data_IF_020058768564
#
_entry.id   IF_020058768564
#
_cell.length_a   1.000
_cell.length_b   1.000
_cell.length_c   1.000
_cell.angle_alpha   90.00
_cell.angle_beta   90.00
_cell.angle_gamma   90.00
#
_symmetry.space_group_name_H-M   'P 1'
#
loop_
_entity.id
_entity.type
_entity.pdbx_description
1 polymer ?
#
# COMPACT_ATOMS: atom_id res chain seq x y z
N UNK A 1 -46.11 66.72 -27.34
CA UNK A 1 -45.60 68.36 -26.57
C UNK A 1 -46.64 68.24 -25.09
N UNK A 2 -45.51 67.91 -24.09
CA UNK A 2 -44.76 68.88 -22.94
C UNK A 2 -45.81 68.64 -21.91
N UNK A 3 -45.84 68.89 -20.31
CA UNK A 3 -44.44 68.72 -19.52
C UNK A 3 -45.07 68.14 -18.29
N UNK A 4 -43.70 67.32 -17.83
CA UNK A 4 -43.51 68.16 -16.25
C UNK A 4 -44.36 68.64 -15.46
N UNK A 5 -44.27 68.13 -14.01
CA UNK A 5 -44.19 68.41 -12.78
C UNK A 5 -45.43 69.19 -12.48
N UNK A 6 -45.76 68.43 -11.33
CA UNK A 6 -45.34 69.30 -9.82
C UNK A 6 -45.56 67.96 -8.71
N UNK A 7 -45.24 66.95 -8.69
CA UNK A 7 -43.94 67.15 -7.76
C UNK A 7 -44.05 67.26 -6.25
N UNK A 8 -44.10 66.60 -5.06
CA UNK A 8 -44.47 67.05 -3.43
C UNK A 8 -45.59 67.10 -3.13
N UNK A 9 -46.14 66.51 -1.99
CA UNK A 9 -44.93 65.66 -1.06
C UNK A 9 -46.20 65.17 -0.17
N UNK A 10 -45.92 63.73 0.35
CA UNK A 10 -44.90 63.67 1.46
C UNK A 10 -45.11 62.21 1.30
N UNK A 11 -43.82 61.17 1.72
CA UNK A 11 -43.08 61.09 2.78
C UNK A 11 -44.28 59.13 3.05
N UNK A 12 -43.97 57.95 2.91
CA UNK A 12 -42.33 57.45 3.29
C UNK A 12 -41.68 56.39 2.83
N UNK A 13 -41.02 56.96 2.57
CA UNK A 13 -39.71 55.32 2.22
C UNK A 13 -39.44 54.75 1.33
N UNK A 14 -39.32 54.82 -0.13
CA UNK A 14 -37.68 54.53 -0.25
C UNK A 14 -37.20 53.64 0.29
N UNK A 15 -36.82 52.67 -0.87
CA UNK A 15 -35.58 52.07 -1.85
C UNK A 15 -34.53 52.07 -1.39
N UNK A 16 -33.67 51.21 -1.70
CA UNK A 16 -32.17 51.48 -2.34
C UNK A 16 -31.81 49.89 -3.11
N UNK A 17 -31.94 50.03 -4.40
CA UNK A 17 -30.92 49.04 -5.06
C UNK A 17 -30.00 49.95 -5.38
N UNK A 18 -28.46 49.29 -5.11
CA UNK A 18 -27.60 49.81 -6.48
C UNK A 18 -26.17 49.68 -5.88
N UNK A 19 -25.45 48.43 -6.02
CA UNK A 19 -23.61 48.83 -6.67
C UNK A 19 -23.24 46.86 -7.16
N UNK A 20 -23.39 47.07 -8.34
CA UNK A 20 -22.82 46.98 -9.45
C UNK A 20 -21.11 45.95 -8.94
N UNK A 21 -21.05 45.14 -9.60
CA UNK A 21 -20.31 44.81 -10.14
C UNK A 21 -19.79 43.50 -10.72
N UNK A 22 -19.71 43.63 -12.10
CA UNK A 22 -19.56 43.00 -13.74
C UNK A 22 -18.01 42.88 -13.63
N UNK A 23 -17.79 41.01 -13.69
CA UNK A 23 -16.48 41.23 -15.03
C UNK A 23 -16.73 39.28 -14.95
N UNK A 24 -17.16 38.73 -16.33
CA UNK A 24 -16.99 37.84 -17.45
C UNK A 24 -15.39 37.25 -17.12
N UNK A 25 -15.65 35.93 -17.44
CA UNK A 25 -14.81 34.67 -18.59
C UNK A 25 -15.77 33.72 -18.41
N UNK A 26 -15.64 33.46 -19.82
CA UNK A 26 -16.24 32.45 -20.37
C UNK A 26 -15.03 31.61 -20.86
N UNK A 27 -14.97 30.04 -20.82
CA UNK A 27 -13.58 29.48 -21.50
C UNK A 27 -14.17 28.10 -21.32
N UNK A 28 -14.69 27.63 -22.16
CA UNK A 28 -15.10 25.54 -22.53
C UNK A 28 -13.83 25.57 -23.29
N UNK A 29 -13.33 24.37 -22.31
CA UNK A 29 -12.55 22.98 -23.66
C UNK A 29 -12.15 22.03 -22.25
N UNK A 30 -12.83 20.42 -22.53
CA UNK A 30 -12.05 19.54 -22.53
C UNK A 30 -11.41 19.33 -22.02
N UNK A 31 -11.33 17.54 -21.14
CA UNK A 31 -11.18 16.37 -21.16
C UNK A 31 -11.92 15.84 -19.65
N UNK A 32 -12.96 15.43 -19.83
CA UNK A 32 -13.33 14.49 -18.42
C UNK A 32 -13.85 13.21 -18.87
N UNK A 33 -13.11 12.44 -19.62
CA UNK A 33 -13.21 10.65 -20.02
C UNK A 33 -12.27 10.04 -18.78
N UNK A 34 -12.77 9.90 -17.30
CA UNK A 34 -12.84 8.54 -16.82
C UNK A 34 -13.53 8.68 -15.69
N UNK A 35 -14.63 7.47 -14.81
CA UNK A 35 -14.53 7.43 -14.04
C UNK A 35 -16.11 8.23 -13.70
N UNK A 36 -17.29 7.48 -14.43
CA UNK A 36 -17.97 7.52 -13.49
C UNK A 36 -18.16 6.29 -12.60
N UNK A 37 -17.38 7.21 -11.33
CA UNK A 37 -17.34 6.86 -9.94
C UNK A 37 -19.04 6.74 -9.92
N UNK A 38 -19.87 5.85 -9.57
CA UNK A 38 -20.99 5.22 -9.41
C UNK A 38 -21.69 6.04 -7.62
N UNK A 39 -22.13 7.38 -8.50
CA UNK A 39 -22.38 9.00 -7.41
C UNK A 39 -23.89 7.47 -6.30
N UNK A 40 -23.93 6.38 -5.84
CA UNK A 40 -24.86 5.48 -5.27
C UNK A 40 -24.17 5.79 -3.99
N UNK A 41 -22.85 5.70 -3.60
CA UNK A 41 -22.26 5.55 -1.92
C UNK A 41 -22.41 6.39 -1.07
N UNK A 42 -23.20 7.73 -1.20
CA UNK A 42 -23.53 8.62 -0.58
C UNK A 42 -24.51 8.81 0.67
N UNK A 43 -25.82 8.26 1.13
CA UNK A 43 -26.29 8.21 1.71
C UNK A 43 -26.67 8.07 3.00
N UNK A 44 -25.53 6.94 3.48
CA UNK A 44 -26.22 6.41 4.78
C UNK A 44 -24.84 6.68 6.06
N UNK A 45 -24.27 7.45 5.36
CA UNK A 45 -22.66 8.07 6.17
C UNK A 45 -22.40 6.66 6.96
N UNK A 46 -21.46 6.45 8.16
CA UNK A 46 -20.67 5.39 8.56
C UNK A 46 -21.97 4.30 9.56
N UNK A 47 -23.34 4.32 9.96
CA UNK A 47 -23.88 3.75 10.50
C UNK A 47 -25.54 4.44 10.22
N UNK A 48 -26.86 3.51 10.08
CA UNK A 48 -27.66 3.38 10.05
C UNK A 48 -28.62 3.44 11.23
N UNK A 49 -29.68 4.18 11.75
CA UNK A 49 -30.74 3.62 12.66
C UNK A 49 -31.95 3.15 11.95
N UNK A 50 -32.37 1.77 12.06
CA UNK A 50 -33.18 0.62 11.41
C UNK A 50 -34.63 1.24 11.78
N UNK A 51 -35.40 1.89 10.98
CA UNK A 51 -36.73 2.50 11.04
C UNK A 51 -38.10 1.23 10.99
N UNK A 52 -39.14 1.52 11.05
CA UNK A 52 -40.14 0.66 10.95
C UNK A 52 -40.44 0.05 9.29
N UNK A 53 -40.01 -1.07 9.11
CA UNK A 53 -40.66 -1.48 7.72
C UNK A 53 -39.19 -1.56 7.07
N UNK A 54 -37.56 -1.50 7.64
CA UNK A 54 -36.45 -1.33 7.01
C UNK A 54 -36.26 -3.50 7.08
N UNK A 55 -35.79 -3.51 6.32
CA UNK A 55 -34.80 -5.15 6.05
C UNK A 55 -33.60 -4.73 5.57
N UNK A 56 -32.85 -5.63 6.43
CA UNK A 56 -31.34 -6.19 5.88
C UNK A 56 -30.89 -5.73 4.30
N UNK A 57 -31.97 -6.02 3.78
CA UNK A 57 -32.04 -6.17 2.43
C UNK A 57 -32.49 -4.99 1.23
N UNK A 58 -33.42 -4.13 2.26
CA UNK A 58 -33.32 -2.61 1.90
C UNK A 58 -32.68 -1.31 2.42
N UNK A 59 -31.92 -1.92 3.63
CA UNK A 59 -30.86 -1.22 3.97
C UNK A 59 -29.69 -0.98 3.23
N UNK A 60 -29.15 -2.32 3.01
CA UNK A 60 -28.55 -2.93 2.00
C UNK A 60 -28.33 -1.95 0.26
N UNK A 61 -29.28 -1.95 -0.06
CA UNK A 61 -29.86 -1.43 -1.43
C UNK A 61 -29.57 0.18 -1.31
N UNK A 62 -30.70 0.95 -0.11
CA UNK A 62 -30.28 1.92 0.08
C UNK A 62 -28.63 2.68 -0.19
N UNK A 63 -27.80 1.48 0.63
CA UNK A 63 -26.61 2.32 1.46
C UNK A 63 -25.59 2.07 0.07
N UNK A 64 -26.17 0.99 -0.96
CA UNK A 64 -25.37 1.11 -1.65
C UNK A 64 -24.33 -0.53 -1.10
N UNK A 65 -24.27 -1.07 -0.72
CA UNK A 65 -23.92 -2.63 -0.27
C UNK A 65 -24.92 -3.71 -0.30
N UNK A 66 -24.59 -4.94 0.20
CA UNK A 66 -24.33 -6.40 0.35
C UNK A 66 -24.93 -6.50 1.91
N UNK A 67 -26.57 -7.21 1.75
CA UNK A 67 -26.63 -8.32 2.72
C UNK A 67 -25.43 -8.70 3.81
N UNK A 68 -25.08 -9.82 3.01
CA UNK A 68 -23.66 -10.10 3.76
C UNK A 68 -22.88 -8.74 3.94
N UNK A 69 -22.20 -8.17 3.29
CA UNK A 69 -21.57 -7.24 4.11
C UNK A 69 -21.84 -6.46 4.98
N UNK A 70 -23.38 -5.92 5.38
CA UNK A 70 -24.21 -5.55 6.91
C UNK A 70 -24.06 -6.58 7.95
N UNK A 71 -24.42 -7.78 7.49
CA UNK A 71 -24.10 -8.60 8.58
C UNK A 71 -22.56 -9.29 9.04
N UNK A 72 -21.37 -9.36 7.78
CA UNK A 72 -20.05 -9.24 8.55
C UNK A 72 -19.39 -7.80 9.30
N UNK A 73 -20.29 -6.45 8.98
CA UNK A 73 -19.83 -5.34 9.98
C UNK A 73 -20.55 -5.40 11.42
N UNK A 74 -21.98 -5.98 11.31
CA UNK A 74 -22.63 -6.10 12.79
C UNK A 74 -22.59 -7.66 13.28
N UNK A 75 -21.88 -8.29 13.75
CA UNK A 75 -21.57 -9.83 14.14
C UNK A 75 -22.43 -9.66 15.19
N UNK A 76 -23.11 -8.74 15.94
CA UNK A 76 -24.19 -8.77 16.76
C UNK A 76 -25.73 -9.20 16.35
N UNK A 77 -25.98 -9.30 14.97
CA UNK A 77 -27.07 -9.70 14.23
C UNK A 77 -26.99 -11.10 14.17
N UNK A 78 -25.66 -11.94 14.17
CA UNK A 78 -25.71 -12.72 13.66
C UNK A 78 -25.99 -13.33 12.37
N UNK A 79 -25.90 -14.37 11.66
CA UNK A 79 -26.40 -15.01 10.36
C UNK A 79 -27.45 -14.75 10.00
N UNK A 80 -28.59 -14.37 10.83
CA UNK A 80 -30.19 -14.10 10.80
C UNK A 80 -30.63 -12.64 9.77
N UNK A 81 -31.64 -12.23 9.67
CA UNK A 81 -32.21 -11.22 9.10
C UNK A 81 -32.67 -9.97 9.85
N UNK A 82 -32.88 -10.83 11.04
CA UNK A 82 -34.19 -10.18 12.22
C UNK A 82 -33.05 -9.03 12.45
N UNK A 83 -33.54 -7.67 12.55
CA UNK A 83 -33.26 -6.70 12.92
C UNK A 83 -34.49 -5.73 13.43
N UNK A 84 -34.25 -4.97 14.53
CA UNK A 84 -35.14 -4.31 15.29
C UNK A 84 -35.51 -3.00 15.37
N UNK A 85 -36.46 -2.05 14.94
CA UNK A 85 -37.02 -0.91 15.09
C UNK A 85 -35.78 0.19 16.29
N UNK A 86 -35.23 0.77 15.77
CA UNK A 86 -34.42 1.59 16.97
C UNK A 86 -32.47 1.01 17.04
N UNK A 87 -32.89 -0.10 16.04
CA UNK A 87 -31.15 -0.68 16.19
C UNK A 87 -30.52 0.07 15.39
N UNK A 88 -29.24 0.47 15.68
CA UNK A 88 -28.32 1.21 14.51
C UNK A 88 -26.93 0.22 14.12
N UNK A 89 -26.78 -0.29 12.70
CA UNK A 89 -26.35 -0.83 12.30
C UNK A 89 -24.85 0.13 11.41
N UNK A 90 -23.61 -0.10 11.58
CA UNK A 90 -22.60 -0.38 10.87
C UNK A 90 -22.41 -0.22 9.66
N UNK A 91 -22.18 0.38 9.21
CA UNK A 91 -21.57 0.43 7.53
C UNK A 91 -20.18 -0.09 7.21
N UNK A 92 -20.27 -0.89 6.06
CA UNK A 92 -18.88 -0.76 5.22
C UNK A 92 -18.03 0.27 5.13
N UNK A 93 -16.86 0.81 5.47
CA UNK A 93 -16.27 1.85 5.10
C UNK A 93 -16.23 2.82 6.38
N UNK A 94 -16.93 2.08 7.35
CA UNK A 94 -16.82 2.62 8.45
C UNK A 94 -15.15 2.80 9.57
N UNK A 95 -14.83 3.70 10.02
CA UNK A 95 -13.66 3.71 11.05
C UNK A 95 -14.21 3.74 12.58
N UNK A 96 -14.30 3.01 13.52
CA UNK A 96 -14.44 2.57 14.61
C UNK A 96 -13.32 2.96 15.36
N UNK A 97 -13.71 3.77 16.93
CA UNK A 97 -12.70 4.90 17.42
C UNK A 97 -11.09 4.20 17.54
N UNK A 98 -10.78 4.88 17.98
CA UNK A 98 -8.88 4.90 18.20
C UNK A 98 -8.48 4.43 19.51
N UNK A 99 -8.07 3.81 20.31
CA UNK A 99 -7.88 3.14 21.16
C UNK A 99 -6.31 2.97 20.87
N UNK A 100 -5.09 3.92 21.32
CA UNK A 100 -4.13 3.11 21.74
C UNK A 100 -2.97 3.49 20.31
N UNK A 101 -3.42 4.42 19.25
CA UNK A 101 -2.44 4.09 17.91
C UNK A 101 -2.69 3.28 17.12
N UNK A 102 -4.22 2.23 16.71
CA UNK A 102 -5.21 2.12 15.97
C UNK A 102 -6.30 2.32 15.98
N UNK A 103 -6.89 1.60 15.19
CA UNK A 103 -8.21 1.99 14.45
C UNK A 103 -8.96 0.97 13.81
N UNK A 104 -10.00 0.60 14.13
CA UNK A 104 -10.78 -0.56 13.41
C UNK A 104 -11.71 0.48 12.23
N UNK A 105 -11.16 -0.12 11.02
CA UNK A 105 -11.61 -0.28 9.77
C UNK A 105 -12.46 -1.33 8.86
N UNK A 106 -14.00 -1.12 9.25
CA UNK A 106 -15.16 -2.14 8.14
C UNK A 106 -14.71 -1.49 6.97
N UNK A 107 -13.99 -3.16 6.65
CA UNK A 107 -13.91 -2.80 4.82
C UNK A 107 -15.29 -2.40 4.15
N UNK A 108 -14.84 -1.45 2.88
CA UNK A 108 -15.78 -0.76 1.83
C UNK A 108 -15.98 -1.93 0.45
N UNK A 109 -16.57 -1.79 -0.19
CA UNK A 109 -16.90 -2.25 -1.28
C UNK A 109 -15.51 -1.66 -2.21
N UNK A 110 -14.60 -2.65 -2.76
CA UNK A 110 -13.70 -2.59 -3.88
C UNK A 110 -12.49 -1.99 -2.87
N UNK A 111 -12.26 -2.19 -1.16
CA UNK A 111 -10.94 -1.71 -0.81
C UNK A 111 -9.94 -2.83 -1.01
N UNK A 112 -8.87 -2.59 -0.95
CA UNK A 112 -7.89 -3.93 -0.83
C UNK A 112 -6.83 -3.62 0.22
N UNK A 113 -5.79 -4.71 0.73
CA UNK A 113 -4.93 -4.07 1.79
C UNK A 113 -4.34 -2.82 1.33
N UNK A 114 -3.62 -3.02 -0.16
CA UNK A 114 -3.03 -1.90 -0.22
C UNK A 114 -3.74 -0.85 -0.78
N UNK A 115 -4.70 -0.57 -0.91
CA UNK A 115 -5.46 0.87 -1.08
C UNK A 115 -5.78 1.28 0.72
N UNK A 116 -6.18 0.24 1.63
CA UNK A 116 -6.10 0.69 2.82
C UNK A 116 -4.41 1.24 3.33
N UNK A 117 -3.52 0.71 3.26
CA UNK A 117 -2.20 1.16 3.18
C UNK A 117 -1.71 2.20 3.05
N UNK A 118 -1.98 2.57 1.79
CA UNK A 118 -2.09 3.97 1.04
C UNK A 118 -3.16 4.69 2.03
N UNK A 119 -4.03 4.43 1.99
CA UNK A 119 -5.66 5.79 2.41
C UNK A 119 -5.08 6.05 3.90
N UNK A 120 -4.30 5.12 4.56
CA UNK A 120 -3.96 5.30 6.30
C UNK A 120 -2.56 5.40 6.44
N UNK A 121 -1.72 5.68 5.64
CA UNK A 121 -0.25 5.76 5.88
C UNK A 121 0.59 4.52 6.80
N UNK A 122 0.05 3.50 6.39
CA UNK A 122 0.56 2.53 7.27
C UNK A 122 1.08 1.43 6.32
N UNK A 123 1.99 0.50 6.42
CA UNK A 123 2.21 -0.73 5.86
C UNK A 123 1.17 -2.14 5.13
N UNK A 124 1.32 -2.79 4.20
CA UNK A 124 0.48 -4.19 4.14
C UNK A 124 1.13 -5.02 5.16
N UNK A 125 1.93 -5.11 5.42
CA UNK A 125 3.08 -5.70 6.60
C UNK A 125 2.24 -5.45 8.12
N UNK A 126 2.15 -3.90 8.28
CA UNK A 126 1.47 -3.83 10.03
C UNK A 126 -0.45 -4.18 9.51
N UNK A 127 -1.05 -4.32 8.53
CA UNK A 127 -2.01 -4.49 8.73
C UNK A 127 -2.10 -6.01 8.60
N UNK A 128 -1.40 -7.08 8.27
CA UNK A 128 -0.83 -7.92 7.96
C UNK A 128 -1.15 -8.71 9.90
N UNK A 129 0.16 -8.33 10.34
CA UNK A 129 0.27 -8.13 12.01
C UNK A 129 -0.19 -8.08 12.75
N UNK A 130 -1.63 -6.79 12.32
CA UNK A 130 -2.39 -6.68 13.25
C UNK A 130 -3.62 -7.53 12.90
N UNK A 131 -3.66 -8.38 12.05
CA UNK A 131 -4.50 -9.09 11.71
C UNK A 131 -4.33 -10.55 11.01
N UNK A 132 -3.44 -11.15 12.07
CA UNK A 132 -2.90 -12.96 11.60
C UNK A 132 -4.23 -13.35 10.98
N UNK A 133 -5.43 -13.74 10.96
CA UNK A 133 -6.52 -14.12 10.22
C UNK A 133 -6.48 -14.21 8.79
N UNK A 134 -5.69 -12.71 8.43
CA UNK A 134 -5.81 -12.38 6.70
C UNK A 134 -4.62 -13.09 6.21
N UNK A 135 -4.70 -14.28 6.24
CA UNK A 135 -3.13 -15.29 5.25
C UNK A 135 -3.33 -15.02 3.94
N UNK A 136 -4.16 -14.45 3.11
CA UNK A 136 -4.02 -14.28 1.65
C UNK A 136 -4.18 -12.51 1.55
N UNK A 137 -3.14 -11.67 1.22
CA UNK A 137 -3.01 -10.20 0.89
C UNK A 137 -3.76 -9.83 0.08
N UNK A 138 -3.81 -11.00 -0.66
CA UNK A 138 -5.23 -9.80 -2.00
C UNK A 138 -6.63 -10.36 -1.62
N UNK A 139 -7.13 -11.11 -0.69
CA UNK A 139 -8.77 -11.52 0.00
C UNK A 139 -8.70 -10.65 0.99
N UNK A 140 -9.66 -9.40 1.25
CA UNK A 140 -10.51 -9.17 2.20
C UNK A 140 -11.82 -9.26 1.47
N UNK A 141 -12.71 -9.12 2.73
CA UNK A 141 -14.26 -9.23 2.65
C UNK A 141 -15.25 -7.98 2.96
N UNK A 142 -16.00 -7.66 1.68
CA UNK A 142 -16.63 -6.42 1.95
C UNK A 142 -17.48 -6.42 3.39
N UNK A 143 -17.11 -5.29 4.29
CA UNK A 143 -17.94 -5.73 6.09
C UNK A 143 -16.80 -6.51 6.87
N UNK A 144 -15.79 -6.86 6.25
CA UNK A 144 -14.68 -7.01 7.41
C UNK A 144 -14.29 -6.63 8.04
N UNK A 145 -14.41 -6.61 9.57
CA UNK A 145 -13.04 -5.52 10.42
C UNK A 145 -11.79 -5.80 10.33
N UNK A 146 -10.97 -4.64 10.08
CA UNK A 146 -9.52 -4.54 9.92
C UNK A 146 -8.88 -3.72 10.95
N UNK A 147 -7.83 -4.50 11.51
CA UNK A 147 -7.41 -3.68 12.73
C UNK A 147 -6.30 -2.35 11.84
N UNK A 148 -6.18 -1.29 12.18
CA UNK A 148 -5.16 -0.58 11.41
C UNK A 148 -4.33 0.32 12.35
N UNK A 149 -3.03 -0.52 12.25
CA UNK A 149 -2.26 0.67 13.08
C UNK A 149 -1.46 1.78 12.27
N UNK A 150 -1.77 3.02 12.52
CA UNK A 150 -1.31 4.05 11.80
C UNK A 150 0.06 4.46 12.83
N UNK A 151 1.18 3.81 11.75
CA UNK A 151 2.61 4.26 12.17
C UNK A 151 2.74 5.77 12.13
N UNK A 152 3.78 6.44 12.87
CA UNK A 152 3.92 7.87 12.74
C UNK A 152 4.45 7.45 11.69
N UNK A 153 4.42 8.47 10.06
CA UNK A 153 4.72 8.54 8.87
C UNK A 153 6.33 8.27 8.25
N UNK A 154 7.41 7.63 8.85
CA UNK A 154 8.38 7.15 8.58
C UNK A 154 8.76 5.57 9.39
N UNK A 155 8.69 4.58 8.36
CA UNK A 155 9.24 3.71 8.73
C UNK A 155 11.05 3.50 8.75
N UNK A 156 11.07 3.34 10.09
CA UNK A 156 12.57 4.09 10.61
C UNK A 156 13.16 2.92 9.69
N UNK A 157 14.41 3.02 8.84
CA UNK A 157 15.30 2.18 8.36
C UNK A 157 15.70 0.93 9.21
N UNK A 158 14.99 0.21 9.16
CA UNK A 158 15.86 -1.08 9.66
C UNK A 158 17.09 -1.28 9.73
N UNK A 159 17.75 -1.33 10.25
CA UNK A 159 19.13 -1.22 10.16
C UNK A 159 19.31 -2.93 9.80
N UNK A 160 20.27 -2.94 8.49
CA UNK A 160 19.99 -4.47 8.39
C UNK A 160 21.19 -5.48 9.02
N UNK A 161 20.46 -6.57 9.45
CA UNK A 161 21.35 -7.48 10.36
C UNK A 161 22.96 -7.25 10.10
N UNK A 162 23.93 -6.87 10.79
CA UNK A 162 25.59 -7.50 9.92
C UNK A 162 25.62 -8.83 9.59
N UNK A 163 25.58 -8.63 8.23
CA UNK A 163 26.36 -9.61 7.48
C UNK A 163 27.14 -9.48 6.01
N UNK A 164 27.44 -10.69 5.37
CA UNK A 164 28.75 -10.52 4.22
C UNK A 164 28.51 -10.18 3.30
N UNK A 165 27.28 -9.39 3.54
CA UNK A 165 26.52 -8.55 2.03
C UNK A 165 26.76 -7.65 1.16
N UNK A 166 26.23 -7.14 0.41
CA UNK A 166 26.11 -5.50 -0.17
C UNK A 166 24.43 -4.86 0.27
N UNK A 167 24.48 -4.11 1.21
CA UNK A 167 23.01 -3.55 1.68
C UNK A 167 22.86 -3.06 -0.14
N UNK A 168 21.43 -3.22 -0.14
CA UNK A 168 20.53 -2.93 -1.16
C UNK A 168 19.21 -2.53 -0.08
N UNK A 169 18.72 -0.88 -0.69
CA UNK A 169 17.49 -0.26 -0.38
C UNK A 169 16.51 -0.58 -1.80
N UNK A 170 15.59 -1.56 -1.41
CA UNK A 170 14.63 -1.89 -2.35
C UNK A 170 13.61 -0.85 -2.73
N UNK A 171 13.87 -0.43 -4.57
CA UNK A 171 12.80 0.38 -5.05
C UNK A 171 11.84 -0.20 -5.32
N UNK A 172 11.11 1.21 -6.36
CA UNK A 172 9.62 0.81 -6.66
C UNK A 172 9.28 0.07 -7.83
N UNK A 173 8.56 -0.72 -7.81
CA UNK A 173 8.60 -2.23 -8.77
C UNK A 173 9.58 -3.64 -8.26
N UNK A 174 10.28 -3.10 -7.10
CA UNK A 174 11.12 -4.15 -6.97
C UNK A 174 10.94 -5.86 -6.64
N UNK A 175 11.09 -7.06 -6.95
CA UNK A 175 10.67 -8.32 -6.45
C UNK A 175 11.95 -8.74 -5.89
N UNK A 176 11.69 -9.90 -4.88
CA UNK A 176 12.82 -10.10 -4.38
C UNK A 176 13.42 -10.99 -5.72
N UNK A 177 12.18 -11.54 -6.82
CA UNK A 177 13.05 -12.38 -7.99
C UNK A 177 13.86 -11.33 -9.27
N UNK A 178 13.26 -10.15 -9.25
CA UNK A 178 13.95 -9.55 -10.17
C UNK A 178 15.20 -8.44 -9.75
N UNK A 179 15.76 -8.59 -8.24
CA UNK A 179 16.66 -8.34 -7.64
C UNK A 179 17.43 -9.19 -7.39
N UNK A 180 16.86 -10.79 -7.43
CA UNK A 180 18.02 -11.82 -7.65
C UNK A 180 18.83 -12.01 -8.79
N UNK A 181 17.49 -11.64 -10.19
CA UNK A 181 18.32 -11.70 -11.44
C UNK A 181 18.94 -10.45 -11.82
N UNK A 182 18.83 -9.56 -11.07
CA UNK A 182 19.64 -8.20 -11.41
C UNK A 182 21.27 -8.36 -10.37
N UNK A 183 21.10 -8.96 -9.28
CA UNK A 183 22.01 -9.51 -8.84
C UNK A 183 22.98 -10.86 -9.15
N UNK A 184 22.31 -11.43 -10.09
CA UNK A 184 23.17 -12.77 -10.21
C UNK A 184 23.24 -13.76 -9.27
N UNK A 185 22.27 -13.77 -8.23
CA UNK A 185 21.48 -14.55 -7.35
C UNK A 185 20.23 -15.16 -7.38
N UNK A 186 19.94 -15.99 -6.21
CA UNK A 186 18.83 -16.51 -5.83
C UNK A 186 17.67 -16.22 -4.91
N UNK A 187 16.60 -16.31 -5.28
CA UNK A 187 15.58 -15.74 -3.99
C UNK A 187 16.13 -16.53 -2.81
N UNK A 188 16.14 -17.91 -2.59
CA UNK A 188 17.00 -18.58 -1.52
C UNK A 188 17.86 -18.45 -0.72
N UNK A 189 18.80 -17.69 -1.79
CA UNK A 189 20.01 -16.90 -1.02
C UNK A 189 19.40 -15.69 -0.61
N UNK A 190 19.20 -14.72 -1.02
CA UNK A 190 18.91 -13.50 -0.84
C UNK A 190 18.34 -13.80 1.15
N UNK A 191 17.01 -14.71 0.95
CA UNK A 191 16.42 -15.01 2.32
C UNK A 191 17.16 -15.65 3.47
N UNK A 192 18.40 -16.02 2.81
CA UNK A 192 19.34 -16.86 3.78
C UNK A 192 20.11 -15.90 4.68
N UNK A 193 20.20 -14.69 3.75
CA UNK A 193 21.24 -13.76 4.68
C UNK A 193 20.30 -12.64 5.07
N UNK A 194 19.17 -12.69 5.06
CA UNK A 194 18.28 -11.42 5.43
C UNK A 194 16.73 -12.37 6.64
N UNK A 195 17.08 -13.03 7.60
CA UNK A 195 16.43 -13.93 7.92
C UNK A 195 15.22 -12.97 8.78
N UNK A 196 14.97 -11.65 8.41
CA UNK A 196 13.71 -10.99 9.12
C UNK A 196 12.65 -10.57 7.74
N UNK A 197 13.27 -11.11 6.59
CA UNK A 197 12.39 -11.45 5.78
C UNK A 197 11.43 -12.77 5.73
N UNK A 198 10.08 -12.89 6.54
CA UNK A 198 9.02 -14.19 6.82
C UNK A 198 8.46 -14.48 5.25
N UNK A 199 8.00 -13.58 4.81
CA UNK A 199 7.06 -13.34 3.65
C UNK A 199 8.53 -13.08 2.14
N UNK A 200 8.79 -13.97 1.61
CA UNK A 200 9.45 -13.79 0.52
C UNK A 200 8.84 -13.16 -0.89
N UNK A 201 7.11 -13.19 -1.01
CA UNK A 201 6.65 -12.19 -1.77
C UNK A 201 5.81 -10.76 -1.65
N UNK A 202 6.71 -9.95 -0.07
CA UNK A 202 6.33 -8.87 0.14
C UNK A 202 7.70 -8.28 0.63
N UNK A 203 8.63 -7.06 0.01
CA UNK A 203 9.29 -5.97 0.22
C UNK A 203 8.53 -5.04 -0.10
N UNK A 204 9.30 -4.05 1.04
CA UNK A 204 9.18 -2.58 1.20
C UNK A 204 10.49 -1.72 0.00
N UNK A 205 9.29 -0.41 -0.41
CA UNK A 205 10.35 0.07 -0.66
C UNK A 205 11.33 1.20 0.46
N UNK A 206 12.30 1.33 0.11
CA UNK A 206 13.23 1.85 1.50
C UNK A 206 13.36 0.85 2.15
N UNK A 207 13.57 -0.20 2.32
CA UNK A 207 13.72 -1.59 3.11
C UNK A 207 15.02 -2.13 2.89
N UNK A 208 15.83 -1.87 3.60
CA UNK A 208 17.84 -2.35 3.87
C UNK A 208 17.26 -3.98 3.42
N UNK A 209 17.99 -4.61 2.75
CA UNK A 209 18.03 -5.84 2.17
C UNK A 209 19.47 -6.29 1.99
N UNK A 210 19.87 -7.58 3.06
CA UNK A 210 21.59 -7.36 2.47
C UNK A 210 21.04 -8.43 1.12
N UNK A 211 21.97 -8.30 -0.09
CA UNK A 211 22.09 -8.79 -1.18
C UNK A 211 23.52 -9.75 -0.96
N UNK A 212 23.40 -10.99 -1.03
CA UNK A 212 24.43 -12.13 -0.85
C UNK A 212 25.22 -11.37 -1.65
N UNK A 213 26.74 -11.50 -1.82
CA UNK A 213 27.60 -11.17 -3.15
C UNK A 213 27.37 -12.76 -3.77
N UNK A 214 26.83 -13.21 -4.94
CA UNK A 214 26.73 -14.28 -5.26
C UNK A 214 28.16 -14.58 -5.66
N UNK A 215 28.55 -15.92 -5.87
CA UNK A 215 29.47 -16.30 -6.29
C UNK A 215 29.37 -16.44 -7.84
N UNK A 216 30.23 -15.34 -8.58
CA UNK A 216 30.53 -15.52 -9.91
C UNK A 216 31.56 -16.22 -9.84
N UNK A 217 30.79 -17.09 -10.74
CA UNK A 217 32.50 -18.22 -11.69
C UNK A 217 32.96 -17.72 -12.87
N UNK A 218 34.40 -18.59 -12.32
CA UNK A 218 35.09 -17.79 -13.40
C UNK A 218 35.69 -19.75 -13.76
N UNK A 219 35.95 -20.11 -15.23
CA UNK A 219 36.61 -20.79 -15.58
C UNK A 219 38.03 -20.51 -16.07
N UNK A 220 38.88 -20.72 -15.44
CA UNK A 220 40.08 -20.93 -15.52
C UNK A 220 40.74 -20.97 -17.06
N UNK A 221 41.11 -19.93 -17.67
CA UNK A 221 41.83 -20.29 -19.05
C UNK A 221 43.37 -20.61 -19.32
N UNK A 222 44.20 -20.65 -20.17
CA UNK A 222 45.21 -20.73 -20.35
C UNK A 222 46.19 -20.08 -19.77
N UNK A 223 46.81 -19.87 -19.02
CA UNK A 223 48.02 -18.58 -18.56
C UNK A 223 47.29 -17.72 -16.98
N UNK A 224 45.98 -18.22 -16.63
CA UNK A 224 45.70 -17.68 -15.78
C UNK A 224 46.42 -18.37 -14.31
N UNK A 225 46.50 -16.79 -13.15
CA UNK A 225 47.24 -17.30 -12.06
C UNK A 225 45.54 -16.42 -11.21
N UNK A 226 45.72 -17.07 -9.80
CA UNK A 226 44.57 -16.57 -8.81
C UNK A 226 45.04 -14.81 -8.57
N UNK A 227 46.03 -14.84 -8.63
CA UNK A 227 46.86 -13.37 -8.95
C UNK A 227 45.82 -12.42 -10.04
N UNK A 228 46.10 -13.35 -11.30
CA UNK A 228 45.45 -12.61 -12.60
C UNK A 228 44.12 -12.27 -12.59
N UNK A 229 43.42 -13.41 -11.67
CA UNK A 229 42.06 -13.55 -11.74
C UNK A 229 41.37 -12.46 -10.84
N UNK A 230 41.95 -12.31 -9.64
CA UNK A 230 41.82 -11.67 -9.04
C UNK A 230 41.83 -9.81 -8.83
N UNK A 231 43.34 -9.51 -9.69
CA UNK A 231 42.92 -8.33 -10.66
C UNK A 231 41.96 -7.72 -11.24
N UNK A 232 41.97 -9.19 -12.35
CA UNK A 232 40.20 -8.95 -13.10
C UNK A 232 38.65 -8.74 -12.38
N UNK A 233 38.99 -9.51 -11.48
CA UNK A 233 37.46 -9.29 -10.88
C UNK A 233 37.50 -8.38 -9.68
N UNK A 234 38.68 -7.72 -9.57
CA UNK A 234 38.77 -6.38 -8.12
C UNK A 234 38.88 -6.67 -7.04
N UNK A 235 39.30 -8.16 -6.58
CA UNK A 235 39.17 -8.75 -5.38
C UNK A 235 40.72 -9.08 -4.87
N UNK A 236 40.96 -10.08 -3.84
CA UNK A 236 42.25 -10.59 -3.50
C UNK A 236 42.40 -11.98 -3.51
N UNK A 237 43.90 -12.38 -3.61
CA UNK A 237 43.93 -14.28 -3.82
C UNK A 237 43.25 -14.65 -2.49
N UNK A 238 43.52 -13.70 -1.46
CA UNK A 238 42.54 -14.35 -0.10
C UNK A 238 41.54 -14.31 -0.18
N UNK A 239 40.69 -13.75 -0.62
CA UNK A 239 39.47 -13.42 -0.97
C UNK A 239 38.83 -14.63 -1.57
N UNK A 240 39.54 -15.01 -2.75
CA UNK A 240 39.58 -15.86 -3.76
C UNK A 240 39.62 -17.66 -2.76
N UNK A 241 41.09 -17.51 -2.54
CA UNK A 241 40.99 -18.64 -1.49
C UNK A 241 39.76 -19.20 -1.13
N UNK A 242 39.19 -17.99 0.09
CA UNK A 242 37.95 -17.96 1.30
C UNK A 242 37.05 -18.43 0.54
N UNK A 243 36.81 -17.88 -0.98
CA UNK A 243 35.77 -18.33 -1.49
C UNK A 243 35.18 -19.82 -2.15
N UNK A 244 36.86 -19.87 -2.42
CA UNK A 244 36.66 -21.55 -2.53
C UNK A 244 37.24 -22.73 -2.28
N UNK A 245 36.96 -23.26 -0.98
CA UNK A 245 37.83 -23.98 -0.24
C UNK A 245 38.57 -25.19 -0.46
N UNK A 246 38.10 -25.85 -1.59
CA UNK A 246 38.37 -27.13 -2.54
C UNK A 246 40.06 -26.64 -3.09
N UNK A 247 40.49 -25.06 -3.27
CA UNK A 247 41.56 -24.94 -3.89
C UNK A 247 42.35 -24.72 -2.84
N UNK A 248 43.21 -26.04 -2.36
CA UNK A 248 43.92 -26.57 -1.00
C UNK A 248 46.10 -25.24 -1.69
N UNK A 249 46.02 -25.13 -3.02
CA UNK A 249 47.22 -24.38 -3.01
C UNK A 249 47.00 -23.59 -3.99
N UNK A 250 47.14 -22.33 -4.02
CA UNK A 250 47.22 -21.23 -4.52
C UNK A 250 47.54 -21.22 -5.81
N UNK A 251 48.91 -21.92 -5.81
CA UNK A 251 49.80 -22.01 -7.21
C UNK A 251 49.47 -23.27 -8.23
N UNK A 252 48.28 -23.91 -7.89
CA UNK A 252 47.70 -24.79 -8.72
C UNK A 252 46.13 -24.74 -8.62
N UNK A 253 46.20 -24.05 -9.94
CA UNK A 253 44.89 -24.03 -10.73
C UNK A 253 44.57 -24.68 -12.12
N UNK A 254 43.91 -25.09 -12.60
CA UNK A 254 43.79 -25.98 -13.80
C UNK A 254 43.20 -25.22 -14.70
N UNK A 255 43.10 -24.99 -16.34
CA UNK A 255 42.57 -24.81 -17.62
C UNK A 255 41.56 -25.55 -17.60
N UNK A 256 39.98 -24.97 -17.30
CA UNK A 256 38.76 -25.47 -17.37
C UNK A 256 38.29 -25.77 -16.01
N UNK A 257 39.17 -25.60 -15.03
CA UNK A 257 38.54 -24.92 -13.19
C UNK A 257 37.88 -24.60 -13.31
N UNK A 258 36.87 -24.46 -12.71
CA UNK A 258 35.61 -23.30 -12.10
C UNK A 258 36.17 -23.08 -10.75
N UNK A 259 35.92 -21.55 -10.60
CA UNK A 259 36.24 -20.61 -9.46
C UNK A 259 35.04 -19.85 -8.69
N UNK A 260 35.11 -19.66 -7.69
CA UNK A 260 34.48 -18.58 -7.44
C UNK A 260 35.02 -17.29 -7.05
N UNK A 261 34.78 -15.91 -8.31
CA UNK A 261 35.48 -15.02 -8.01
C UNK A 261 34.81 -13.82 -7.10
N UNK A 262 33.48 -13.93 -6.97
CA UNK A 262 32.88 -12.59 -6.16
C UNK A 262 31.87 -13.28 -5.29
#
# INVERSE_FOLDING_TARGET
MNIYSVHKRMELTMKHRKFIHLFVLVAVLLAAFASTSSAFAAWCGSSVTVVQGDTLRKIAERCGTTVSALQRANPQIGSGNLIYPGQVLQLPGTILGSDGGYFIYIVARGDTLKGLATRFGTTIDALLRDNPEITNVNVIYEGQWVKVTVAPTTPSPSTPPPSSGQVYYVQRGDTLRNIASRWSTTVEEILKVNPQITNPNLIYVGQAINIPLGASSYIVQKGDTLRIIAGKFGTTVDALLALNPNIKNANLIYVGQVINVR
#
